data_IF_557985991375
#
_entry.id   IF_557985991375
#
_cell.length_a   1.000
_cell.length_b   1.000
_cell.length_c   1.000
_cell.angle_alpha   90.00
_cell.angle_beta   90.00
_cell.angle_gamma   90.00
#
_symmetry.space_group_name_H-M   'P 1'
#
loop_
_entity.id
_entity.type
_entity.pdbx_description
1 polymer ?
#
# COMPACT_ATOMS: atom_id res chain seq x y z
N UNK A 1 -37.87 -45.78 -1.54
CA UNK A 1 -37.86 -44.74 -0.71
C UNK A 1 -37.74 -43.63 -1.74
N UNK A 2 -38.72 -42.72 -2.05
CA UNK A 2 -38.82 -41.74 -3.11
C UNK A 2 -37.88 -40.86 -2.28
N UNK A 3 -36.76 -40.49 -3.37
CA UNK A 3 -35.95 -39.66 -3.17
C UNK A 3 -36.58 -38.67 -3.48
N UNK A 4 -36.51 -37.58 -2.03
CA UNK A 4 -37.50 -36.27 -2.36
C UNK A 4 -36.30 -35.19 -2.78
N UNK A 5 -36.47 -34.83 -3.79
CA UNK A 5 -36.16 -33.50 -5.26
C UNK A 5 -35.43 -32.61 -3.82
N UNK A 6 -34.05 -32.30 -3.44
CA UNK A 6 -33.79 -31.28 -2.83
C UNK A 6 -33.99 -29.80 -3.61
N UNK A 7 -34.74 -28.80 -3.31
CA UNK A 7 -34.78 -27.72 -3.86
C UNK A 7 -33.30 -27.07 -3.79
N UNK A 8 -33.13 -26.70 -4.92
CA UNK A 8 -31.66 -26.26 -4.95
C UNK A 8 -31.53 -24.38 -4.25
N UNK A 9 -32.03 -24.31 -3.57
CA UNK A 9 -31.96 -23.21 -2.62
C UNK A 9 -31.02 -23.50 -1.05
N UNK A 10 -30.79 -22.35 -0.69
CA UNK A 10 -29.67 -22.23 0.21
C UNK A 10 -30.34 -22.68 1.21
N UNK A 11 -31.28 -22.58 1.61
CA UNK A 11 -31.83 -23.17 3.36
C UNK A 11 -32.11 -24.45 3.41
N UNK A 12 -32.70 -24.92 1.94
CA UNK A 12 -33.01 -26.48 1.61
C UNK A 12 -31.50 -27.08 1.87
N UNK A 13 -30.52 -26.89 0.88
CA UNK A 13 -29.62 -27.23 0.98
C UNK A 13 -28.53 -27.55 2.41
N UNK A 14 -28.99 -26.32 3.40
CA UNK A 14 -28.39 -26.06 4.76
C UNK A 14 -29.39 -27.07 5.22
N UNK A 15 -30.53 -27.32 5.41
CA UNK A 15 -31.26 -28.26 6.07
C UNK A 15 -30.86 -29.64 5.75
N UNK A 16 -30.51 -30.17 4.49
CA UNK A 16 -30.15 -31.38 4.41
C UNK A 16 -28.75 -31.83 4.75
N UNK A 17 -28.07 -30.72 5.01
CA UNK A 17 -26.40 -30.77 5.54
C UNK A 17 -26.68 -31.16 6.69
N UNK A 18 -27.43 -30.41 7.45
CA UNK A 18 -27.71 -30.57 8.88
C UNK A 18 -28.41 -31.99 9.11
N UNK A 19 -29.16 -32.36 8.55
CA UNK A 19 -29.55 -33.42 8.94
C UNK A 19 -28.81 -34.89 8.39
N UNK A 20 -27.97 -34.78 7.29
CA UNK A 20 -26.85 -35.97 7.33
C UNK A 20 -25.83 -35.71 8.24
N UNK A 21 -25.46 -34.41 8.40
CA UNK A 21 -24.18 -34.47 9.37
C UNK A 21 -24.88 -34.77 10.71
N UNK A 22 -26.03 -35.18 11.09
CA UNK A 22 -26.87 -35.42 12.71
C UNK A 22 -26.51 -37.02 12.46
N UNK A 23 -26.57 -37.56 11.22
CA UNK A 23 -26.08 -39.30 10.71
C UNK A 23 -25.09 -39.40 11.28
N UNK A 24 -23.85 -38.61 11.37
CA UNK A 24 -22.20 -38.68 11.71
C UNK A 24 -22.36 -39.20 13.62
N UNK A 25 -23.84 -39.53 14.07
CA UNK A 25 -23.48 -39.79 15.31
C UNK A 25 -24.00 -41.52 15.07
N UNK A 26 -24.60 -42.04 14.45
CA UNK A 26 -25.02 -43.34 13.76
C UNK A 26 -24.58 -43.87 12.92
N UNK A 27 -23.42 -43.16 12.40
CA UNK A 27 -22.60 -43.73 11.11
C UNK A 27 -21.36 -42.60 11.26
N UNK A 28 -20.16 -43.12 11.59
CA UNK A 28 -19.39 -42.17 11.57
C UNK A 28 -18.42 -41.79 10.18
N UNK A 29 -18.94 -42.97 9.35
CA UNK A 29 -18.57 -42.59 7.70
C UNK A 29 -19.04 -41.79 6.77
N UNK A 30 -20.14 -40.95 7.42
CA UNK A 30 -21.40 -40.35 7.21
C UNK A 30 -20.32 -38.59 6.24
N UNK A 31 -20.56 -38.59 5.45
CA UNK A 31 -20.16 -37.13 4.74
C UNK A 31 -21.38 -36.44 4.25
N UNK A 32 -21.48 -35.66 4.59
CA UNK A 32 -22.70 -35.01 4.24
C UNK A 32 -22.75 -33.98 3.06
N UNK A 33 -21.68 -33.13 2.93
CA UNK A 33 -21.07 -32.69 1.81
C UNK A 33 -21.25 -34.10 0.50
N UNK A 34 -21.20 -35.05 0.71
CA UNK A 34 -20.90 -36.37 -0.42
C UNK A 34 -22.17 -36.82 -0.55
N UNK A 35 -22.89 -36.83 0.39
CA UNK A 35 -24.06 -37.33 0.69
C UNK A 35 -24.90 -35.86 -0.06
N UNK A 36 -24.97 -34.78 -0.41
CA UNK A 36 -25.29 -33.57 -0.56
C UNK A 36 -25.01 -33.65 -2.34
N UNK A 37 -23.95 -34.32 -2.21
CA UNK A 37 -23.27 -34.03 -4.19
C UNK A 37 -24.12 -35.22 -5.02
N UNK A 38 -24.08 -36.46 -4.51
CA UNK A 38 -24.69 -37.33 -4.78
C UNK A 38 -26.00 -37.41 -4.89
N UNK A 39 -26.83 -36.84 -4.38
CA UNK A 39 -28.13 -36.74 -4.24
C UNK A 39 -28.81 -35.12 -5.49
N UNK A 40 -27.73 -34.63 -5.36
CA UNK A 40 -27.77 -33.50 -6.50
C UNK A 40 -27.57 -34.29 -7.88
N UNK A 41 -26.28 -34.86 -8.00
CA UNK A 41 -26.45 -35.41 -9.13
C UNK A 41 -27.72 -36.27 -9.37
N UNK A 42 -27.98 -37.22 -9.03
CA UNK A 42 -29.30 -37.89 -9.12
C UNK A 42 -30.40 -37.25 -9.66
N UNK A 43 -30.82 -35.88 -9.34
CA UNK A 43 -31.61 -35.23 -9.56
C UNK A 43 -31.24 -34.90 -10.93
N UNK A 44 -30.09 -34.15 -11.43
CA UNK A 44 -29.69 -33.78 -12.53
C UNK A 44 -29.95 -35.19 -13.83
N UNK A 45 -29.39 -35.97 -13.33
CA UNK A 45 -29.42 -37.33 -14.21
C UNK A 45 -31.11 -37.76 -14.43
N UNK A 46 -31.79 -37.32 -13.21
CA UNK A 46 -33.07 -37.52 -14.01
C UNK A 46 -34.15 -36.48 -14.26
N UNK A 47 -33.29 -35.46 -14.34
CA UNK A 47 -33.93 -34.27 -15.08
C UNK A 47 -34.98 -33.35 -14.38
N UNK A 48 -34.67 -33.51 -12.43
CA UNK A 48 -35.71 -33.14 -11.83
C UNK A 48 -34.83 -31.56 -11.82
N UNK A 49 -33.52 -31.66 -11.13
CA UNK A 49 -32.98 -30.58 -11.16
C UNK A 49 -32.26 -29.83 -12.55
N UNK A 50 -32.18 -28.55 -13.08
CA UNK A 50 -31.76 -28.36 -14.05
C UNK A 50 -29.99 -26.97 -13.30
N UNK A 51 -29.14 -27.37 -14.67
CA UNK A 51 -27.47 -26.67 -14.19
C UNK A 51 -28.40 -25.27 -13.93
N UNK A 52 -28.89 -24.69 -14.63
CA UNK A 52 -29.60 -22.85 -13.92
C UNK A 52 -29.54 -22.81 -12.54
N UNK A 53 -30.38 -23.94 -11.93
CA UNK A 53 -30.83 -23.80 -10.28
C UNK A 53 -29.63 -24.06 -9.78
N UNK A 54 -28.94 -24.92 -10.19
CA UNK A 54 -27.05 -25.31 -9.41
C UNK A 54 -26.80 -23.90 -9.62
N UNK A 55 -26.66 -23.44 -10.65
CA UNK A 55 -26.06 -22.29 -10.83
C UNK A 55 -26.55 -21.05 -9.58
N UNK A 56 -28.27 -20.59 -9.64
CA UNK A 56 -28.68 -20.07 -9.39
C UNK A 56 -28.18 -20.23 -7.39
N UNK A 57 -28.05 -21.45 -7.04
CA UNK A 57 -27.75 -21.88 -5.44
C UNK A 57 -26.44 -21.73 -5.13
N UNK A 58 -25.33 -21.57 -6.47
CA UNK A 58 -23.90 -21.26 -6.18
C UNK A 58 -23.79 -19.61 -5.74
N UNK A 59 -24.39 -18.81 -7.26
CA UNK A 59 -24.56 -17.64 -6.48
C UNK A 59 -25.18 -16.80 -4.95
N UNK A 60 -26.17 -17.74 -4.89
CA UNK A 60 -26.73 -17.37 -3.59
C UNK A 60 -25.37 -17.47 -1.97
N UNK A 61 -25.10 -19.01 -2.17
CA UNK A 61 -23.86 -19.59 -1.13
C UNK A 61 -22.81 -18.48 -1.35
N UNK A 62 -22.42 -17.74 -2.66
CA UNK A 62 -21.26 -17.07 -2.86
C UNK A 62 -22.03 -15.41 -2.25
N UNK A 63 -22.48 -14.99 -2.51
CA UNK A 63 -23.24 -13.21 -1.98
C UNK A 63 -23.26 -13.35 -0.41
N UNK A 64 -23.70 -14.74 0.01
CA UNK A 64 -24.22 -14.77 2.04
C UNK A 64 -22.65 -14.89 1.99
N UNK A 65 -21.62 -15.62 1.54
CA UNK A 65 -20.07 -15.54 1.61
C UNK A 65 -19.88 -14.38 1.49
N UNK A 66 -19.61 -13.63 0.68
CA UNK A 66 -19.18 -12.46 0.74
C UNK A 66 -19.54 -11.35 1.41
N UNK A 67 -20.88 -11.32 1.65
CA UNK A 67 -21.44 -10.52 2.43
C UNK A 67 -21.35 -10.62 3.67
N UNK A 68 -21.15 -12.02 4.56
CA UNK A 68 -20.68 -12.61 5.50
C UNK A 68 -19.19 -11.77 6.26
N UNK A 69 -18.49 -12.09 5.04
CA UNK A 69 -17.05 -11.87 5.33
C UNK A 69 -17.16 -10.17 5.29
N UNK A 70 -18.09 -9.52 4.47
CA UNK A 70 -18.11 -7.86 4.95
C UNK A 70 -18.51 -7.37 6.24
N UNK A 71 -19.15 -7.73 6.24
CA UNK A 71 -19.40 -8.12 8.01
C UNK A 71 -18.46 -8.45 9.06
N UNK A 72 -18.00 -9.21 8.95
CA UNK A 72 -16.61 -9.92 9.88
C UNK A 72 -15.60 -8.40 9.63
N UNK A 73 -15.03 -7.97 8.41
CA UNK A 73 -14.36 -7.38 8.38
C UNK A 73 -14.89 -6.23 9.18
N UNK A 74 -16.02 -5.67 9.04
CA UNK A 74 -16.05 -4.11 9.65
C UNK A 74 -16.40 -4.51 11.09
N UNK A 75 -16.61 -5.71 11.68
CA UNK A 75 -16.53 -5.84 12.74
C UNK A 75 -15.16 -5.69 13.41
N UNK A 76 -14.31 -6.20 12.97
CA UNK A 76 -12.78 -6.41 13.25
C UNK A 76 -12.21 -4.53 13.37
N UNK A 77 -12.77 -3.64 12.75
CA UNK A 77 -12.24 -2.29 12.37
C UNK A 77 -13.24 -1.33 13.10
N UNK A 78 -13.97 -1.78 14.03
CA UNK A 78 -14.97 -1.17 14.94
C UNK A 78 -15.76 -0.70 14.41
N UNK A 79 -16.28 -1.32 13.30
CA UNK A 79 -17.66 -1.22 12.57
C UNK A 79 -17.92 -0.06 11.78
N UNK A 80 -16.27 0.34 11.16
CA UNK A 80 -16.05 1.01 10.04
C UNK A 80 -16.50 2.66 10.37
N UNK A 81 -16.06 2.81 11.78
CA UNK A 81 -16.51 4.38 12.89
C UNK A 81 -15.12 4.58 13.51
N UNK A 82 -15.09 5.85 12.43
CA UNK A 82 -13.62 6.56 12.78
C UNK A 82 -13.58 6.76 14.26
N UNK A 83 -14.86 7.90 14.69
CA UNK A 83 -14.57 7.73 16.73
C UNK A 83 -14.63 6.77 17.27
N UNK A 84 -14.91 5.33 17.06
CA UNK A 84 -14.53 4.55 17.54
C UNK A 84 -13.02 3.90 17.34
N UNK A 85 -12.96 4.00 16.24
CA UNK A 85 -11.48 3.55 15.84
C UNK A 85 -10.73 4.41 16.43
N UNK A 86 -10.61 5.59 16.70
CA UNK A 86 -9.40 6.46 16.79
C UNK A 86 -9.76 6.58 19.04
N UNK A 87 -11.01 6.56 19.33
CA UNK A 87 -11.08 6.58 20.41
C UNK A 87 -10.24 6.02 21.91
N UNK A 88 -9.51 5.31 21.43
CA UNK A 88 -8.82 4.19 22.16
C UNK A 88 -7.16 4.77 22.01
N UNK A 89 -7.26 5.48 20.67
CA UNK A 89 -5.61 6.48 20.57
C UNK A 89 -5.54 7.83 21.34
N UNK A 90 -6.61 8.32 21.34
CA UNK A 90 -7.31 9.95 22.31
C UNK A 90 -6.94 9.44 23.41
N UNK A 91 -7.49 8.46 24.36
CA UNK A 91 -7.23 8.44 24.99
C UNK A 91 -5.70 7.49 25.92
N UNK A 92 -5.01 7.10 24.75
CA UNK A 92 -3.80 6.72 25.23
C UNK A 92 -2.50 8.44 24.83
N UNK A 93 -3.27 8.89 23.99
CA UNK A 93 -2.37 10.44 24.23
C UNK A 93 -3.03 11.09 25.11
N UNK A 94 -4.24 11.35 25.62
CA UNK A 94 -4.42 12.02 27.05
C UNK A 94 -3.86 11.74 28.18
N UNK A 95 -3.49 10.28 28.40
CA UNK A 95 -3.28 9.73 29.51
C UNK A 95 -1.77 10.37 29.57
N UNK A 96 -0.95 10.34 28.57
CA UNK A 96 0.20 10.60 27.91
C UNK A 96 0.24 12.24 28.57
N UNK A 97 -0.31 12.44 28.17
CA UNK A 97 -0.05 14.02 28.10
C UNK A 97 -0.27 14.34 29.44
N UNK A 98 -1.43 14.09 30.32
CA UNK A 98 -1.10 13.51 32.41
C UNK A 98 0.17 13.50 32.57
N UNK A 99 0.81 12.62 32.10
CA UNK A 99 2.64 12.96 32.58
C UNK A 99 3.65 14.05 32.15
N UNK A 100 2.91 15.34 31.43
CA UNK A 100 3.84 16.73 31.26
C UNK A 100 4.68 16.16 30.31
N UNK A 101 4.68 17.38 29.16
CA UNK A 101 4.92 17.89 28.42
C UNK A 101 6.20 17.26 27.93
N UNK A 102 7.50 16.91 28.80
CA UNK A 102 8.72 16.42 28.13
C UNK A 102 8.34 14.90 27.71
N UNK A 103 7.24 14.48 28.78
CA UNK A 103 7.19 12.71 28.56
C UNK A 103 6.40 12.86 27.52
N UNK A 104 5.59 13.55 27.14
CA UNK A 104 4.74 13.61 25.50
C UNK A 104 5.38 13.65 24.73
N UNK A 105 6.51 14.60 24.62
CA UNK A 105 7.52 15.37 23.29
C UNK A 105 8.15 13.58 23.20
N UNK A 106 8.72 13.48 24.50
CA UNK A 106 9.78 12.43 23.78
C UNK A 106 9.40 11.12 23.84
N UNK A 107 8.17 10.90 24.16
CA UNK A 107 7.32 9.35 23.34
C UNK A 107 6.96 9.72 22.17
N UNK A 108 6.33 10.93 21.75
CA UNK A 108 5.96 10.84 20.24
C UNK A 108 7.44 11.54 19.49
N UNK A 109 8.32 12.05 19.57
CA UNK A 109 9.04 12.51 18.75
C UNK A 109 10.39 10.90 18.26
N UNK A 110 9.93 9.90 19.33
CA UNK A 110 10.60 8.69 18.80
C UNK A 110 10.13 7.77 18.02
N UNK A 111 11.07 7.42 17.05
CA UNK A 111 10.42 6.97 15.90
C UNK A 111 9.98 5.19 16.60
N UNK A 112 8.47 4.47 16.42
CA UNK A 112 8.73 3.34 17.16
C UNK A 112 7.90 1.75 16.26
N UNK A 113 8.15 2.50 14.78
CA UNK A 113 7.93 1.39 13.89
C UNK A 113 7.28 1.89 12.64
N UNK A 114 6.65 1.17 11.41
CA UNK A 114 5.78 1.66 10.64
C UNK A 114 5.67 0.25 9.93
N UNK A 115 4.67 0.59 9.06
CA UNK A 115 4.22 -0.80 8.02
C UNK A 115 4.65 -0.99 6.68
N UNK A 116 5.34 -2.09 6.02
CA UNK A 116 5.30 -2.82 4.85
C UNK A 116 4.53 -3.49 4.20
N UNK A 117 3.63 -2.72 3.16
CA UNK A 117 2.38 -2.96 2.42
C UNK A 117 3.46 -4.50 1.14
N UNK A 118 2.96 -5.18 1.01
CA UNK A 118 3.47 -6.56 -0.10
C UNK A 118 2.30 -6.51 -1.05
N UNK A 119 2.78 -6.70 -1.81
CA UNK A 119 1.77 -7.80 -2.59
C UNK A 119 0.67 -8.71 -2.28
N UNK A 120 -0.59 -8.57 -3.15
CA UNK A 120 -1.22 -10.06 -2.46
C UNK A 120 -1.20 -11.35 -2.49
N UNK A 121 -0.31 -12.30 -2.07
CA UNK A 121 0.28 -13.42 -2.74
C UNK A 121 -1.18 -14.67 -3.20
N UNK A 122 -2.02 -14.39 -3.25
CA UNK A 122 -3.46 -15.02 -3.41
C UNK A 122 -4.51 -13.84 -4.33
N UNK A 123 -4.39 -13.52 -5.64
CA UNK A 123 -5.63 -13.40 -6.06
C UNK A 123 -6.90 -13.83 -6.29
N UNK A 124 -7.31 -14.68 -5.71
CA UNK A 124 -8.58 -15.32 -5.35
C UNK A 124 -10.02 -14.30 -5.97
N UNK A 125 -9.89 -13.27 -5.54
CA UNK A 125 -11.32 -12.20 -6.37
C UNK A 125 -10.99 -11.26 -7.14
N UNK A 126 -11.60 -11.02 -7.80
CA UNK A 126 -11.66 -9.99 -8.91
C UNK A 126 -10.91 -8.17 -7.83
N UNK A 127 -10.63 -7.43 -8.42
CA UNK A 127 -10.83 -5.93 -8.25
C UNK A 127 -12.04 -5.71 -7.51
N UNK A 128 -13.01 -5.32 -8.20
CA UNK A 128 -14.13 -5.12 -8.13
C UNK A 128 -14.98 -5.66 -7.13
N UNK A 129 -14.70 -7.16 -6.68
CA UNK A 129 -15.24 -7.75 -5.94
C UNK A 129 -14.77 -7.57 -4.46
N UNK A 130 -13.35 -7.39 -4.20
CA UNK A 130 -12.83 -6.99 -3.55
C UNK A 130 -13.16 -5.64 -2.84
N UNK A 131 -13.33 -4.37 -4.17
CA UNK A 131 -13.43 -3.19 -3.34
C UNK A 131 -15.46 -3.08 -3.14
N UNK A 132 -15.90 -4.12 -3.95
CA UNK A 132 -17.47 -4.23 -3.00
C UNK A 132 -17.65 -5.26 -1.60
N UNK A 133 -16.66 -5.89 -1.66
CA UNK A 133 -16.58 -6.20 -0.04
C UNK A 133 -15.82 -5.24 0.59
N UNK A 134 -14.73 -4.67 0.63
CA UNK A 134 -14.90 -3.25 1.16
C UNK A 134 -16.00 -2.39 1.29
N UNK A 135 -16.73 -1.71 0.35
CA UNK A 135 -17.88 -1.00 0.32
C UNK A 135 -18.88 -1.39 0.95
N UNK A 136 -19.45 -2.67 1.01
CA UNK A 136 -20.03 -3.39 2.01
C UNK A 136 -19.72 -3.51 3.82
N UNK A 137 -18.73 -3.51 3.86
CA UNK A 137 -17.44 -3.46 5.01
C UNK A 137 -18.06 -1.65 5.70
N UNK A 138 -17.66 -0.68 5.03
CA UNK A 138 -17.99 0.31 5.40
C UNK A 138 -19.16 1.10 5.24
N UNK A 139 -19.89 0.90 4.64
CA UNK A 139 -21.57 1.53 3.99
C UNK A 139 -22.18 -0.31 3.98
N UNK A 140 -22.94 -0.56 4.80
CA UNK A 140 -23.71 -1.79 4.49
C UNK A 140 -25.21 -1.37 4.19
N UNK A 141 -25.79 -1.80 3.59
CA UNK A 141 -27.14 -1.77 3.18
C UNK A 141 -27.94 -2.14 1.83
N UNK A 142 -28.66 -2.05 0.94
CA UNK A 142 -29.40 -2.45 0.10
C UNK A 142 -28.25 -2.36 -1.25
N UNK A 143 -27.61 -0.67 -1.48
CA UNK A 143 -26.81 -0.57 -2.19
C UNK A 143 -25.84 -1.11 -2.38
N UNK A 144 -25.12 -1.74 -1.38
CA UNK A 144 -23.94 -2.47 -1.31
C UNK A 144 -23.56 -3.90 -1.54
N UNK A 145 -25.20 -4.06 -0.79
CA UNK A 145 -25.51 -5.19 -2.05
C UNK A 145 -25.88 -6.14 -3.27
N UNK A 146 -26.29 -4.91 -3.72
CA UNK A 146 -26.32 -4.43 -5.34
C UNK A 146 -24.83 -4.56 -5.89
N UNK A 147 -24.11 -3.95 -5.48
CA UNK A 147 -22.50 -3.88 -6.05
C UNK A 147 -22.17 -4.85 -5.63
N UNK A 148 -22.48 -5.63 -4.57
CA UNK A 148 -21.45 -7.26 -4.21
C UNK A 148 -22.47 -8.51 -5.45
N UNK A 149 -23.73 -7.98 -5.69
CA UNK A 149 -24.28 -9.12 -6.16
C UNK A 149 -23.76 -8.64 -8.07
N UNK A 150 -23.36 -7.45 -8.44
CA UNK A 150 -23.19 -6.96 -9.69
C UNK A 150 -21.28 -7.33 -9.69
N UNK A 151 -20.94 -7.56 -8.72
CA UNK A 151 -19.68 -7.65 -8.54
C UNK A 151 -18.98 -9.18 -9.07
N UNK A 152 -20.05 -10.07 -7.99
CA UNK A 152 -20.00 -11.19 -8.31
C UNK A 152 -20.01 -12.14 -9.81
N UNK A 153 -21.23 -11.05 -10.08
CA UNK A 153 -21.87 -12.04 -11.99
C UNK A 153 -20.12 -11.36 -13.01
N UNK A 154 -19.87 -10.14 -12.28
CA UNK A 154 -18.28 -9.99 -13.31
C UNK A 154 -17.14 -10.72 -12.94
N UNK A 155 -17.02 -11.67 -11.86
CA UNK A 155 -15.96 -12.03 -10.85
C UNK A 155 -15.33 -13.53 -11.79
N UNK A 156 -16.54 -14.36 -12.22
CA UNK A 156 -16.64 -15.51 -13.29
C UNK A 156 -15.97 -15.27 -14.16
N UNK A 157 -15.34 -14.08 -14.79
CA UNK A 157 -14.69 -14.11 -16.33
C UNK A 157 -13.70 -13.63 -15.80
N UNK A 158 -12.50 -14.49 -16.44
CA UNK A 158 -11.24 -13.69 -16.81
C UNK A 158 -9.89 -13.31 -16.39
N UNK A 159 -10.45 -12.68 -15.26
CA UNK A 159 -9.45 -11.43 -14.45
C UNK A 159 -8.65 -12.54 -14.19
N UNK A 160 -8.15 -13.20 -13.77
CA UNK A 160 -7.25 -14.54 -13.54
C UNK A 160 -5.38 -14.51 -14.29
N UNK A 161 -6.37 -13.76 -15.87
CA UNK A 161 -5.01 -13.83 -16.26
C UNK A 161 -4.33 -12.55 -16.80
N UNK A 162 -4.73 -11.73 -15.84
CA UNK A 162 -4.38 -9.97 -15.86
C UNK A 162 -3.29 -9.62 -14.64
N UNK A 163 -2.99 -10.24 -13.76
CA UNK A 163 -2.26 -10.07 -12.77
C UNK A 163 -0.68 -9.90 -12.84
N UNK A 164 -0.59 -8.12 -13.20
CA UNK A 164 1.11 -7.67 -13.88
C UNK A 164 1.36 -6.96 -12.62
N UNK A 165 3.05 -6.44 -12.56
CA UNK A 165 3.28 -6.18 -11.60
C UNK A 165 2.57 -4.33 -11.63
N UNK A 166 2.25 -3.73 -12.89
CA UNK A 166 1.41 -2.45 -12.99
C UNK A 166 0.51 -2.31 -11.70
N UNK A 167 -0.43 -3.74 -11.91
CA UNK A 167 -1.97 -3.95 -10.96
C UNK A 167 -1.26 -4.02 -9.46
N UNK A 168 -0.76 -4.60 -9.39
CA UNK A 168 -0.24 -4.77 -7.75
C UNK A 168 0.35 -3.65 -7.87
N UNK A 169 1.25 -2.80 -8.10
CA UNK A 169 1.57 -1.11 -7.81
C UNK A 169 0.33 -0.63 -7.71
N UNK A 170 -0.75 -0.21 -8.66
CA UNK A 170 -1.99 0.33 -8.61
C UNK A 170 -2.58 0.09 -7.53
N UNK A 171 -2.71 -1.36 -6.70
CA UNK A 171 -3.73 -1.90 -5.78
C UNK A 171 -2.61 -1.39 -4.14
N UNK A 172 -1.60 -1.35 -4.43
CA UNK A 172 -0.83 -0.81 -3.59
C UNK A 172 -0.86 0.86 -2.80
N UNK A 173 -0.57 1.65 -4.39
CA UNK A 173 -0.97 2.86 -4.40
C UNK A 173 -2.65 3.56 -3.17
N UNK A 174 -3.72 2.28 -3.91
CA UNK A 174 -4.62 2.76 -2.87
C UNK A 174 -4.34 2.45 -1.43
N UNK A 175 -4.02 1.31 -1.04
CA UNK A 175 -3.71 0.97 0.32
C UNK A 175 -2.53 2.05 0.94
N UNK A 176 -1.54 2.70 0.32
CA UNK A 176 -0.73 3.57 0.49
C UNK A 176 -1.35 4.73 1.15
N UNK A 177 -2.73 5.36 0.10
CA UNK A 177 -3.21 6.56 0.00
C UNK A 177 -4.10 6.23 1.46
N UNK A 178 -4.52 5.44 1.67
CA UNK A 178 -5.73 5.30 3.02
C UNK A 178 -4.56 5.51 4.41
N UNK A 179 -3.56 4.86 4.22
CA UNK A 179 -2.33 4.67 5.53
C UNK A 179 -1.61 6.29 5.34
N UNK A 180 -1.83 6.76 4.61
CA UNK A 180 -1.16 8.29 4.76
C UNK A 180 -2.54 8.90 5.35
N UNK A 181 -3.71 8.75 4.78
CA UNK A 181 -4.83 9.52 5.33
C UNK A 181 -5.13 8.84 6.76
N UNK A 182 -4.75 8.03 7.43
CA UNK A 182 -4.65 7.54 8.76
C UNK A 182 -3.90 8.06 9.78
N UNK A 183 -2.10 8.24 9.10
CA UNK A 183 -1.44 8.85 9.04
C UNK A 183 -1.51 10.69 9.88
N UNK A 184 -2.14 11.14 8.34
CA UNK A 184 -2.78 12.46 9.13
C UNK A 184 -3.76 12.63 9.87
N UNK A 185 -4.68 11.87 10.07
CA UNK A 185 -5.51 11.73 11.79
C UNK A 185 -5.02 11.52 12.48
N UNK A 186 -4.08 10.35 13.15
CA UNK A 186 -3.00 10.53 13.78
C UNK A 186 -2.20 11.31 14.45
N UNK A 187 -1.77 12.30 13.45
CA UNK A 187 -1.27 13.55 13.90
C UNK A 187 -2.42 15.07 13.84
N UNK A 188 -3.45 15.02 13.65
CA UNK A 188 -4.09 15.46 14.30
C UNK A 188 -4.50 15.46 15.72
N UNK A 189 -4.77 14.28 15.99
CA UNK A 189 -5.11 13.99 17.17
C UNK A 189 -4.10 14.31 18.47
N UNK A 190 -2.77 14.15 17.83
CA UNK A 190 -1.14 14.69 18.31
C UNK A 190 -1.79 16.10 18.62
N UNK A 191 -1.58 16.70 17.93
CA UNK A 191 -1.71 18.29 17.89
C UNK A 191 -2.85 18.12 18.68
N UNK A 192 -4.26 18.09 18.84
CA UNK A 192 -5.14 18.29 19.46
C UNK A 192 -5.47 17.97 20.75
N UNK A 193 -4.50 17.23 21.88
CA UNK A 193 -4.26 16.49 22.62
C UNK A 193 -3.18 17.79 22.94
N UNK A 194 -1.81 18.04 22.39
CA UNK A 194 -1.25 18.96 22.63
C UNK A 194 -1.52 20.39 23.18
N UNK A 195 -2.34 20.91 22.18
CA UNK A 195 -2.82 21.92 22.20
C UNK A 195 -3.52 22.26 23.15
N UNK A 196 -4.38 21.20 24.00
CA UNK A 196 -5.49 21.23 24.85
C UNK A 196 -4.78 21.49 26.28
N UNK A 197 -3.66 20.60 26.28
CA UNK A 197 -2.77 20.13 27.73
C UNK A 197 -1.69 20.95 27.82
N UNK A 198 -1.06 21.88 26.57
CA UNK A 198 0.34 22.12 26.58
C UNK A 198 0.35 23.49 25.47
N UNK A 199 -0.77 24.56 25.87
CA UNK A 199 -0.93 25.34 24.96
C UNK A 199 -0.07 26.35 24.75
N UNK A 200 1.21 26.58 25.39
CA UNK A 200 2.08 27.42 25.26
C UNK A 200 3.77 26.60 24.62
N UNK A 201 3.21 25.11 24.12
CA UNK A 201 4.58 24.56 24.27
C UNK A 201 4.17 23.50 22.72
N UNK A 202 2.75 23.40 22.51
CA UNK A 202 2.59 22.28 21.26
C UNK A 202 3.49 22.23 20.13
N UNK A 203 3.44 23.96 20.00
CA UNK A 203 4.20 24.31 18.48
C UNK A 203 5.79 23.42 18.46
N UNK A 204 6.03 23.30 19.49
CA UNK A 204 7.31 22.99 19.67
C UNK A 204 7.67 21.25 19.07
N UNK A 205 6.54 20.71 19.19
CA UNK A 205 6.30 19.01 18.85
C UNK A 205 6.72 18.96 17.10
N UNK A 206 7.78 17.92 17.14
CA UNK A 206 8.12 16.92 16.03
C UNK A 206 7.57 15.65 15.81
N UNK A 207 6.43 15.00 16.05
CA UNK A 207 5.69 14.16 16.21
C UNK A 207 6.48 12.96 14.89
N UNK A 208 7.02 11.98 15.15
CA UNK A 208 7.82 10.85 14.42
C UNK A 208 6.59 9.83 14.19
N UNK A 209 5.95 10.41 13.04
CA UNK A 209 5.20 9.51 12.21
C UNK A 209 5.45 7.94 12.18
N UNK A 210 4.24 7.12 12.55
CA UNK A 210 4.99 5.61 12.02
C UNK A 210 5.27 5.49 10.22
N UNK A 211 6.16 4.50 10.19
CA UNK A 211 6.51 4.89 8.51
C UNK A 211 5.55 3.86 7.51
N UNK A 212 5.51 4.44 6.57
CA UNK A 212 4.81 3.71 5.77
C UNK A 212 5.52 3.55 4.29
N UNK A 213 6.15 2.15 4.14
CA UNK A 213 6.64 1.21 2.87
C UNK A 213 6.00 0.08 1.59
N UNK A 214 6.85 0.19 1.17
CA UNK A 214 6.60 -0.90 -0.04
C UNK A 214 7.53 -1.73 -0.79
N UNK A 215 6.80 -2.83 -0.72
CA UNK A 215 8.09 -3.97 -1.17
C UNK A 215 7.59 -4.14 -2.77
N UNK A 216 6.31 -3.84 -3.18
CA UNK A 216 5.53 -3.79 -4.73
C UNK A 216 6.70 -2.88 -5.66
N UNK A 217 7.05 -3.75 -6.64
CA UNK A 217 7.98 -3.20 -7.61
C UNK A 217 9.37 -2.89 -7.45
N UNK A 218 10.22 -3.40 -6.11
CA UNK A 218 11.09 -3.46 -5.62
C UNK A 218 11.62 -4.68 -4.65
N UNK A 219 10.84 -5.70 -4.65
CA UNK A 219 11.21 -7.27 -4.19
C UNK A 219 11.83 -7.93 -5.35
N UNK A 220 13.21 -7.88 -5.75
CA UNK A 220 13.59 -8.49 -6.96
C UNK A 220 13.80 -9.71 -6.93
N UNK A 221 13.44 -10.75 -5.82
CA UNK A 221 13.89 -11.71 -5.19
C UNK A 221 13.32 -12.50 -5.78
N UNK A 222 13.71 -13.76 -6.88
CA UNK A 222 12.97 -14.74 -7.19
C UNK A 222 11.86 -14.02 -8.07
N UNK A 223 11.77 -12.31 -8.51
CA UNK A 223 10.82 -12.26 -9.66
C UNK A 223 11.77 -11.79 -10.97
N UNK A 224 11.01 -12.06 -11.64
CA UNK A 224 12.04 -11.88 -13.13
C UNK A 224 11.22 -11.06 -14.10
N UNK A 225 9.80 -10.38 -13.86
CA UNK A 225 9.12 -9.35 -14.26
C UNK A 225 9.54 -7.99 -14.04
N UNK A 226 10.22 -7.73 -13.11
CA UNK A 226 10.57 -6.56 -12.39
C UNK A 226 11.86 -6.23 -12.87
N UNK A 227 11.83 -5.30 -14.08
CA UNK A 227 12.49 -4.70 -14.48
C UNK A 227 13.10 -3.41 -14.08
N UNK A 228 14.47 -3.16 -13.97
CA UNK A 228 15.19 -1.91 -13.09
C UNK A 228 14.16 -0.38 -13.46
N UNK A 229 14.36 -0.80 -14.94
CA UNK A 229 13.22 0.66 -15.37
C UNK A 229 11.91 0.80 -14.86
N UNK A 230 11.16 -0.07 -14.50
CA UNK A 230 9.90 -0.07 -13.81
C UNK A 230 9.58 0.80 -12.36
N UNK A 231 10.99 0.10 -11.61
CA UNK A 231 11.24 0.73 -10.64
C UNK A 231 11.17 1.80 -10.43
N UNK A 232 11.98 2.61 -11.56
CA UNK A 232 12.71 3.80 -11.46
C UNK A 232 11.56 5.02 -11.55
N UNK A 233 10.19 4.40 -12.87
CA UNK A 233 8.89 4.77 -13.54
C UNK A 233 8.02 4.34 -12.49
N UNK A 234 7.84 3.77 -11.58
CA UNK A 234 7.46 3.80 -10.11
C UNK A 234 7.55 4.75 -9.27
N UNK A 235 9.03 5.11 -9.05
CA UNK A 235 9.49 5.88 -7.89
C UNK A 235 9.24 7.27 -8.55
N UNK A 236 9.39 7.51 -9.53
CA UNK A 236 9.23 8.84 -10.49
C UNK A 236 7.46 8.75 -10.13
N UNK A 237 6.26 8.20 -10.67
CA UNK A 237 4.83 8.31 -10.79
C UNK A 237 4.45 8.23 -9.04
N UNK A 238 5.50 8.02 -7.92
CA UNK A 238 4.85 7.74 -6.55
C UNK A 238 5.25 8.76 -6.65
N UNK A 239 6.50 9.72 -6.94
CA UNK A 239 6.84 11.49 -6.03
C UNK A 239 6.13 12.30 -6.82
N UNK A 240 6.09 12.06 -7.97
CA UNK A 240 4.41 13.07 -8.61
C UNK A 240 3.26 12.72 -8.66
N UNK A 241 2.73 11.96 -7.63
CA UNK A 241 1.76 11.44 -6.89
C UNK A 241 1.54 12.08 -5.66
N UNK A 242 2.88 12.16 -5.05
CA UNK A 242 3.13 12.51 -3.39
C UNK A 242 3.60 14.29 -3.59
N UNK A 243 3.99 14.81 -4.42
CA UNK A 243 3.99 16.47 -4.80
C UNK A 243 2.66 16.92 -4.60
N UNK A 244 1.70 16.25 -6.07
CA UNK A 244 0.31 16.89 -6.19
C UNK A 244 -0.17 16.57 -4.72
N UNK A 245 -0.54 15.60 -4.40
CA UNK A 245 -1.07 15.11 -2.85
C UNK A 245 -0.72 16.82 -1.72
N UNK A 246 0.68 17.04 -1.71
CA UNK A 246 1.17 18.26 -1.29
C UNK A 246 1.04 18.95 -1.34
N UNK A 247 0.21 19.70 -2.90
CA UNK A 247 0.16 20.47 -3.36
C UNK A 247 -1.60 21.23 -3.32
N UNK A 248 -2.06 19.57 -2.96
CA UNK A 248 -3.67 19.89 -2.66
C UNK A 248 -4.18 20.19 -1.34
N UNK A 249 -3.02 19.88 -0.46
CA UNK A 249 -2.91 20.06 1.21
C UNK A 249 -2.58 21.78 1.20
N UNK A 250 -1.74 22.18 0.35
CA UNK A 250 -1.41 23.53 0.98
C UNK A 250 -2.14 24.57 0.41
N UNK A 251 -2.88 23.82 -0.89
CA UNK A 251 -4.24 24.58 -1.41
C UNK A 251 -5.36 24.44 -0.64
N UNK A 252 -5.57 23.58 0.27
CA UNK A 252 -7.12 23.39 0.93
C UNK A 252 -6.46 24.08 2.60
N UNK A 253 -5.53 24.47 2.62
CA UNK A 253 -4.76 25.19 3.69
C UNK A 253 -5.11 26.31 2.98
N UNK A 254 -4.69 27.23 2.25
CA UNK A 254 -5.14 28.61 1.55
C UNK A 254 -6.10 29.00 1.68
N UNK A 255 -7.27 27.51 1.43
CA UNK A 255 -8.47 27.97 1.29
C UNK A 255 -9.15 28.14 2.58
N UNK A 256 -9.26 27.72 3.73
CA UNK A 256 -8.60 27.83 4.94
C UNK A 256 -8.31 28.83 5.61
N UNK A 257 -7.52 28.84 5.08
CA UNK A 257 -6.19 30.76 5.67
C UNK A 257 -6.05 31.38 4.49
N UNK A 258 -6.77 32.10 3.88
CA UNK A 258 -6.49 33.18 2.97
C UNK A 258 -5.20 34.41 3.27
N UNK A 259 -5.69 34.32 4.45
CA UNK A 259 -4.24 35.17 4.77
C UNK A 259 -2.88 34.46 4.96
N UNK A 260 -2.60 33.63 4.74
CA UNK A 260 -1.25 33.18 4.44
C UNK A 260 -0.51 33.25 3.41
N UNK A 261 -0.56 33.57 2.65
CA UNK A 261 -0.08 34.01 1.37
C UNK A 261 1.48 33.90 1.07
N UNK A 262 2.08 33.28 2.35
CA UNK A 262 3.75 32.73 2.09
C UNK A 262 3.56 31.52 1.73
N UNK A 263 2.15 30.90 1.81
CA UNK A 263 2.34 29.69 1.52
C UNK A 263 2.56 29.40 -0.50
N UNK A 264 1.50 30.72 -1.16
CA UNK A 264 1.72 30.67 -2.39
C UNK A 264 3.26 30.30 -3.46
N UNK A 265 4.49 30.79 -2.66
CA UNK A 265 5.37 29.89 -3.57
C UNK A 265 5.81 28.53 -3.29
N UNK A 266 5.45 28.13 -2.35
CA UNK A 266 5.45 26.36 -2.23
C UNK A 266 4.61 25.48 -3.12
N UNK A 267 3.40 26.58 -3.11
CA UNK A 267 2.12 25.85 -4.05
C UNK A 267 2.74 25.81 -5.30
N UNK A 268 3.10 26.86 -5.74
CA UNK A 268 3.92 27.08 -7.36
C UNK A 268 5.09 25.53 -7.75
N UNK A 269 5.97 25.48 -6.72
CA UNK A 269 7.08 25.21 -6.78
C UNK A 269 6.59 23.73 -6.40
N UNK A 270 5.31 22.96 -5.71
CA UNK A 270 4.73 21.57 -6.06
C UNK A 270 4.56 21.40 -7.08
N UNK A 271 3.59 22.26 -7.62
CA UNK A 271 2.72 21.66 -8.81
C UNK A 271 3.95 21.98 -9.97
N UNK A 272 5.04 22.74 -10.30
CA UNK A 272 6.47 22.77 -10.92
C UNK A 272 6.71 21.21 -11.03
N UNK A 273 7.03 20.91 -9.93
CA UNK A 273 7.81 19.59 -9.72
C UNK A 273 6.73 18.60 -9.91
N UNK A 274 6.00 18.18 -9.37
CA UNK A 274 4.94 17.39 -9.69
C UNK A 274 4.97 17.13 -11.41
N UNK A 275 4.59 18.14 -11.89
CA UNK A 275 4.60 18.19 -13.97
C UNK A 275 6.24 17.62 -14.30
N UNK A 276 7.07 18.06 -13.87
CA UNK A 276 8.48 17.37 -13.89
C UNK A 276 8.80 16.19 -13.75
N UNK A 277 8.41 15.70 -12.62
CA UNK A 277 8.69 14.36 -12.50
C UNK A 277 7.52 13.86 -12.92
N UNK A 278 6.44 14.32 -13.74
CA UNK A 278 5.35 13.23 -14.00
C UNK A 278 5.97 12.88 -15.63
N UNK A 279 6.49 14.15 -15.99
CA UNK A 279 7.09 13.73 -17.33
C UNK A 279 8.15 13.20 -17.36
N UNK A 280 9.03 12.99 -16.59
CA UNK A 280 10.08 11.77 -16.16
C UNK A 280 9.98 10.79 -15.98
N UNK A 281 8.82 10.63 -15.60
CA UNK A 281 7.90 8.82 -15.28
C UNK A 281 7.37 8.46 -16.23
N UNK A 282 6.47 9.03 -17.18
CA UNK A 282 6.04 8.31 -18.61
C UNK A 282 7.73 8.52 -19.32
N UNK A 283 8.65 9.06 -19.44
CA UNK A 283 10.00 8.72 -20.31
C UNK A 283 10.87 7.01 -19.77
N UNK A 284 10.59 6.96 -18.31
CA UNK A 284 11.15 5.65 -17.89
C UNK A 284 10.13 4.53 -18.44
N UNK A 285 8.63 5.04 -18.47
CA UNK A 285 7.86 3.62 -18.71
C UNK A 285 7.82 3.35 -20.50
N UNK A 286 8.66 4.38 -21.24
CA UNK A 286 8.65 4.08 -22.45
C UNK A 286 9.17 2.54 -22.63
N UNK A 287 9.98 2.68 -24.45
CA UNK A 287 11.00 1.90 -24.74
C UNK A 287 12.54 2.22 -24.12
N UNK A 288 12.79 1.81 -23.10
CA UNK A 288 14.46 2.31 -22.95
C UNK A 288 15.72 0.97 -23.45
N UNK A 289 15.10 0.23 -24.53
CA UNK A 289 15.91 -0.59 -24.97
C UNK A 289 16.76 0.33 -25.96
N UNK A 290 15.71 1.35 -26.60
CA UNK A 290 16.10 2.15 -27.35
C UNK A 290 17.25 3.15 -27.24
N UNK A 291 18.59 3.59 -27.45
CA UNK A 291 19.47 4.14 -26.48
C UNK A 291 19.42 5.54 -26.60
N UNK A 292 18.51 5.54 -28.02
CA UNK A 292 18.49 7.13 -27.31
C UNK A 292 16.79 7.68 -26.58
N UNK A 293 15.57 6.61 -26.31
CA UNK A 293 14.86 6.65 -25.27
C UNK A 293 15.76 6.91 -23.95
N UNK A 294 16.79 6.05 -23.95
CA UNK A 294 17.23 5.86 -22.38
C UNK A 294 18.43 7.34 -22.12
N UNK A 295 18.81 7.74 -23.42
CA UNK A 295 19.61 8.87 -23.18
C UNK A 295 18.97 10.30 -22.75
N UNK A 296 17.59 10.22 -23.47
CA UNK A 296 16.80 11.42 -23.56
C UNK A 296 16.29 11.33 -21.77
N UNK A 297 15.71 9.95 -21.48
CA UNK A 297 15.01 10.02 -20.12
C UNK A 297 16.54 10.22 -18.80
N UNK A 298 17.48 9.87 -19.04
CA UNK A 298 18.82 9.90 -17.79
C UNK A 298 18.66 11.17 -17.99
N UNK A 299 18.99 11.96 -19.17
CA UNK A 299 19.36 13.60 -19.24
C UNK A 299 18.38 14.56 -18.12
N UNK A 300 16.50 13.80 -18.80
CA UNK A 300 15.84 14.71 -18.36
C UNK A 300 15.99 14.54 -17.08
N UNK A 301 15.78 13.86 -16.04
CA UNK A 301 15.92 13.29 -15.09
C UNK A 301 17.08 13.97 -14.10
N UNK A 302 18.40 14.01 -15.01
CA UNK A 302 19.04 14.77 -14.20
C UNK A 302 19.46 16.44 -14.03
N UNK A 303 18.64 17.32 -15.29
CA UNK A 303 18.98 18.25 -15.80
C UNK A 303 18.07 18.96 -14.40
N UNK A 304 19.13 19.94 -14.38
CA UNK A 304 18.83 21.27 -13.37
C UNK A 304 17.58 22.20 -13.55
N UNK A 305 16.71 22.34 -13.21
CA UNK A 305 15.85 23.37 -13.65
C UNK A 305 14.67 23.48 -12.31
N UNK A 306 13.53 24.47 -12.61
CA UNK A 306 12.64 24.65 -11.64
C UNK A 306 11.79 23.73 -10.60
N UNK A 307 11.48 22.55 -11.87
CA UNK A 307 10.87 21.49 -11.54
C UNK A 307 11.09 20.49 -10.51
N UNK A 308 13.20 20.57 -10.24
CA UNK A 308 13.98 19.74 -10.18
C UNK A 308 14.00 19.67 -8.52
N UNK A 309 13.35 18.86 -7.71
CA UNK A 309 12.63 18.94 -6.27
C UNK A 309 13.60 17.42 -5.56
N UNK A 310 14.66 17.36 -5.16
CA UNK A 310 15.39 16.04 -4.80
C UNK A 310 15.46 16.16 -3.15
N UNK A 311 15.26 16.90 -2.70
CA UNK A 311 15.59 17.14 -1.08
C UNK A 311 13.52 17.85 -1.03
N UNK A 312 13.49 17.08 0.36
CA UNK A 312 11.44 16.97 1.06
C UNK A 312 12.06 18.56 2.09
N UNK A 313 13.16 18.55 2.82
CA UNK A 313 13.69 19.45 3.35
C UNK A 313 13.43 20.93 2.58
N UNK A 314 13.12 21.25 1.59
CA UNK A 314 12.88 22.51 0.72
C UNK A 314 11.36 22.71 1.21
N UNK A 315 10.40 21.35 1.23
CA UNK A 315 8.98 22.24 1.95
C UNK A 315 8.84 21.93 3.45
N UNK A 316 9.73 21.46 4.01
CA UNK A 316 9.58 21.72 5.23
C UNK A 316 9.86 22.67 5.78
N UNK A 317 11.23 23.36 5.12
CA UNK A 317 11.47 24.58 5.48
C UNK A 317 10.69 26.09 5.20
N UNK A 318 9.95 25.43 4.11
CA UNK A 318 8.81 26.57 3.29
C UNK A 318 7.37 26.60 4.79
N UNK A 319 7.09 25.46 4.82
CA UNK A 319 6.24 25.84 6.45
C UNK A 319 6.73 25.72 7.43
N UNK A 320 7.66 25.59 7.59
CA UNK A 320 8.67 25.94 9.34
C UNK A 320 8.67 28.06 8.96
N UNK A 321 9.05 28.22 7.85
CA UNK A 321 9.15 29.73 7.63
C UNK A 321 7.30 30.51 7.94
N UNK A 322 6.36 29.61 7.20
CA UNK A 322 5.24 30.10 7.37
C UNK A 322 4.39 29.93 8.61
N UNK A 323 5.09 28.94 9.58
CA UNK A 323 4.56 28.87 10.93
C UNK A 323 4.96 30.13 11.54
N UNK A 324 6.12 30.32 11.25
CA UNK A 324 7.08 31.49 12.01
C UNK A 324 5.93 33.14 11.95
N UNK A 325 5.47 32.99 10.43
CA UNK A 325 4.73 34.06 10.34
C UNK A 325 3.26 34.06 10.39
N UNK A 326 2.26 32.70 10.95
CA UNK A 326 1.49 32.24 11.79
C UNK A 326 1.19 32.82 12.93
N UNK A 327 1.83 33.87 13.85
CA UNK A 327 1.58 33.90 15.18
C UNK A 327 -0.11 34.74 15.25
N UNK A 328 -0.13 34.16 16.58
CA UNK A 328 -1.81 34.19 16.96
C UNK A 328 -2.65 33.47 16.05
N UNK A 329 -2.10 32.71 15.17
CA UNK A 329 -3.46 31.80 14.87
C UNK A 329 -2.84 30.61 14.53
N UNK A 330 -3.60 30.01 15.31
CA UNK A 330 -3.68 28.43 15.96
C UNK A 330 -4.08 27.09 14.88
N UNK A 331 -5.14 27.68 14.28
CA UNK A 331 -5.77 26.89 13.61
C UNK A 331 -4.96 26.75 12.26
N UNK A 332 -3.90 27.86 11.54
CA UNK A 332 -2.91 27.50 10.59
C UNK A 332 -1.85 27.08 11.00
N UNK A 333 -1.64 27.53 12.16
CA UNK A 333 -0.13 26.80 13.36
C UNK A 333 -0.45 25.50 12.89
N UNK A 334 -1.63 24.57 13.64
CA UNK A 334 -2.25 23.27 13.56
C UNK A 334 -2.06 22.95 12.21
N UNK A 335 -2.29 22.87 11.23
CA UNK A 335 -2.64 23.06 9.85
C UNK A 335 -0.84 22.87 8.94
N UNK A 336 -0.61 23.63 8.98
CA UNK A 336 0.69 23.43 8.81
C UNK A 336 1.40 22.51 9.87
N UNK A 337 1.51 22.46 10.83
CA UNK A 337 2.31 21.31 12.04
C UNK A 337 2.02 20.09 11.54
N UNK A 338 0.84 19.55 10.64
CA UNK A 338 0.01 18.42 10.39
C UNK A 338 0.92 17.88 9.14
N UNK A 339 0.97 19.09 8.52
CA UNK A 339 1.48 18.96 7.38
C UNK A 339 3.07 18.91 7.30
N UNK A 340 3.55 19.57 8.16
CA UNK A 340 5.25 19.18 8.02
C UNK A 340 5.37 17.33 8.64
N UNK A 341 4.66 17.53 9.65
CA UNK A 341 4.96 15.62 10.64
C UNK A 341 4.60 15.12 9.04
N UNK A 342 3.32 15.09 8.08
CA UNK A 342 3.28 14.38 7.09
C UNK A 342 4.54 14.12 5.92
N UNK A 343 5.51 15.31 5.74
CA UNK A 343 6.48 16.12 4.92
C UNK A 343 7.46 15.03 5.60
N UNK A 344 7.92 14.89 6.87
CA UNK A 344 9.01 14.06 7.32
C UNK A 344 8.61 12.89 7.34
N UNK A 345 7.94 12.48 7.65
CA UNK A 345 7.35 11.06 7.23
C UNK A 345 7.75 10.77 6.06
N UNK A 346 6.70 10.94 5.11
CA UNK A 346 6.26 10.37 4.15
C UNK A 346 7.65 10.96 2.57
N UNK A 347 8.21 12.23 3.04
CA UNK A 347 9.18 12.54 1.96
C UNK A 347 8.61 13.27 0.69
N UNK A 348 9.53 12.51 -0.54
CA UNK A 348 8.84 12.86 -1.66
C UNK A 348 8.39 11.66 -2.34
N UNK A 349 8.09 10.96 -1.64
CA UNK A 349 7.08 9.51 -2.40
C UNK A 349 5.62 9.25 -1.80
N UNK A 350 4.86 8.31 -2.45
CA UNK A 350 3.90 8.16 -1.40
C UNK A 350 4.23 6.92 -0.44
N UNK A 351 5.01 6.59 -0.32
CA UNK A 351 6.12 5.67 0.51
C UNK A 351 7.50 5.21 0.38
N UNK A 352 8.15 5.42 1.51
CA UNK A 352 9.39 4.61 1.33
C UNK A 352 9.62 2.71 0.82
N UNK A 353 10.71 2.86 -0.24
CA UNK A 353 11.08 1.64 -0.69
C UNK A 353 11.91 0.98 0.24
N UNK A 354 11.51 -0.15 0.35
CA UNK A 354 12.25 -1.33 0.77
C UNK A 354 12.47 -2.58 0.06
N UNK A 355 13.92 -2.11 -0.84
CA UNK A 355 14.57 -2.78 -1.52
C UNK A 355 14.64 -4.67 -0.94
N UNK A 356 14.47 -5.66 -1.73
CA UNK A 356 14.88 -6.91 -1.55
C UNK A 356 15.68 -7.79 -2.63
N UNK A 357 17.07 -8.33 -2.45
CA UNK A 357 17.62 -8.50 -3.42
C UNK A 357 18.18 -9.91 -2.85
N UNK A 358 18.24 -10.89 -3.28
CA UNK A 358 19.08 -12.22 -3.15
C UNK A 358 20.14 -12.60 -2.34
N UNK A 359 20.78 -12.88 -1.12
CA UNK A 359 22.36 -12.80 -1.02
C UNK A 359 22.99 -14.01 -2.14
N UNK A 360 22.51 -14.94 -2.67
CA UNK A 360 23.18 -15.63 -3.62
C UNK A 360 23.56 -14.90 -5.01
N UNK A 361 22.12 -14.29 -5.31
CA UNK A 361 22.76 -13.33 -6.40
C UNK A 361 24.20 -12.20 -6.16
N UNK A 362 23.91 -11.56 -5.33
CA UNK A 362 25.08 -10.50 -4.51
C UNK A 362 26.24 -11.69 -4.34
N UNK A 363 26.20 -12.87 -3.87
CA UNK A 363 27.88 -13.61 -4.21
C UNK A 363 28.41 -13.60 -5.13
N UNK A 364 27.41 -14.30 -6.05
CA UNK A 364 27.80 -14.66 -7.14
C UNK A 364 28.56 -13.35 -7.96
N UNK A 365 27.78 -12.27 -7.80
CA UNK A 365 28.54 -10.47 -8.69
C UNK A 365 29.62 -10.49 -8.28
N UNK A 366 30.29 -10.53 -6.52
CA UNK A 366 31.42 -10.44 -6.20
C UNK A 366 32.17 -11.37 -6.22
N UNK A 367 31.43 -12.91 -6.53
CA UNK A 367 33.11 -13.80 -6.44
C UNK A 367 33.51 -13.37 -7.72
N UNK A 368 32.39 -12.88 -9.10
CA UNK A 368 32.84 -12.91 -10.15
C UNK A 368 34.03 -11.52 -10.45
N UNK A 369 33.41 -10.65 -9.83
CA UNK A 369 34.59 -9.31 -9.25
C UNK A 369 35.46 -9.41 -8.74
N UNK A 370 36.10 -10.51 -7.64
CA UNK A 370 37.19 -10.63 -7.43
C UNK A 370 37.67 -11.92 -7.92
N UNK A 371 37.25 -12.55 -9.25
CA UNK A 371 38.02 -13.54 -9.95
C UNK A 371 37.98 -14.77 -8.44
N UNK A 372 36.93 -15.01 -8.12
CA UNK A 372 37.06 -16.23 -7.46
C UNK A 372 36.39 -17.38 -8.13
N UNK A 373 36.40 -18.83 -7.59
CA UNK A 373 36.00 -19.56 -8.39
C UNK A 373 34.96 -20.27 -7.93
N UNK A 374 33.74 -19.88 -9.11
CA UNK A 374 32.27 -19.79 -8.72
C UNK A 374 31.56 -21.11 -8.11
N UNK A 375 32.04 -22.00 -7.92
CA UNK A 375 31.60 -23.15 -7.04
C UNK A 375 31.40 -22.74 -5.02
N UNK A 376 31.69 -22.06 -5.02
CA UNK A 376 31.81 -21.97 -3.12
C UNK A 376 30.57 -20.97 -3.09
N UNK A 377 29.42 -21.47 -2.64
CA UNK A 377 27.76 -21.12 -2.78
C UNK A 377 27.79 -19.86 -1.19
N UNK A 378 29.37 -19.98 -0.46
CA UNK A 378 29.36 -18.61 0.57
C UNK A 378 30.80 -18.01 -0.08
N UNK A 379 30.71 -16.68 0.51
CA UNK A 379 32.01 -16.41 0.31
C UNK A 379 32.62 -16.82 1.40
N UNK A 380 33.67 -16.99 1.08
CA UNK A 380 34.96 -17.81 1.57
C UNK A 380 35.51 -16.63 2.47
N UNK A 381 36.65 -16.74 3.69
CA UNK A 381 37.27 -16.25 4.38
C UNK A 381 37.92 -15.30 3.65
N UNK A 382 38.99 -15.44 2.56
CA UNK A 382 39.34 -14.39 1.58
C UNK A 382 39.01 -13.45 0.99
N UNK A 383 37.86 -14.00 0.71
CA UNK A 383 36.46 -12.97 0.26
C UNK A 383 36.44 -11.88 1.14
N UNK A 384 35.60 -12.50 2.45
CA UNK A 384 35.20 -11.49 3.11
C UNK A 384 36.28 -10.27 3.49
N UNK A 385 38.05 -10.78 3.51
CA UNK A 385 38.74 -10.02 3.71
C UNK A 385 39.38 -9.10 2.96
N UNK A 386 39.26 -9.55 1.49
CA UNK A 386 39.43 -8.43 0.58
C UNK A 386 37.97 -7.77 0.37
N UNK A 387 36.69 -7.80 0.43
CA UNK A 387 35.96 -6.61 0.61
C UNK A 387 35.81 -6.20 2.15
N UNK A 388 36.25 -6.51 3.41
CA UNK A 388 36.55 -5.28 4.71
C UNK A 388 37.63 -4.70 4.14
N UNK A 389 38.91 -5.30 3.12
CA UNK A 389 39.97 -3.85 3.09
C UNK A 389 39.17 -2.98 1.85
N UNK A 390 38.62 -3.67 0.92
CA UNK A 390 38.03 -2.15 0.29
C UNK A 390 36.90 -1.89 1.02
N UNK A 391 36.25 -2.03 1.64
CA UNK A 391 34.88 -1.42 2.15
C UNK A 391 36.00 -0.38 3.67
N UNK A 392 36.94 -0.25 3.81
CA UNK A 392 37.98 0.33 4.81
C UNK A 392 38.27 1.58 3.43
N UNK A 393 38.57 1.83 2.72
CA UNK A 393 39.13 3.10 1.47
C UNK A 393 37.96 2.59 0.73
N UNK A 394 36.66 2.98 0.47
CA UNK A 394 35.61 3.24 -0.58
C UNK A 394 36.26 4.05 -1.43
N UNK A 395 36.42 3.62 -3.28
CA UNK A 395 36.90 4.37 -3.94
C UNK A 395 35.11 4.86 -4.39
N UNK A 396 34.79 5.89 -4.79
CA UNK A 396 33.90 6.11 -5.45
C UNK A 396 34.07 5.48 -6.91
N UNK A 397 32.48 4.94 -7.52
CA UNK A 397 32.90 4.62 -8.76
C UNK A 397 31.62 5.50 -9.69
N UNK A 398 31.51 6.20 -10.82
CA UNK A 398 30.81 6.76 -11.10
C UNK A 398 30.22 6.02 -12.23
N UNK A 399 28.93 5.41 -11.66
CA UNK A 399 28.28 4.62 -12.35
C UNK A 399 27.20 5.59 -13.15
N UNK A 400 26.59 5.28 -14.51
CA UNK A 400 25.05 5.76 -14.85
C UNK A 400 24.19 5.07 -15.97
N UNK A 401 23.37 5.65 -16.74
CA UNK A 401 22.56 4.81 -17.13
C UNK A 401 23.12 3.93 -18.03
N UNK A 402 23.90 4.55 -19.02
CA UNK A 402 25.11 3.80 -19.61
C UNK A 402 25.65 2.27 -19.49
N UNK A 403 26.17 2.40 -18.12
CA UNK A 403 26.76 1.41 -17.31
C UNK A 403 25.55 -0.04 -16.86
N UNK A 404 24.40 0.85 -16.85
CA UNK A 404 23.23 0.04 -16.73
C UNK A 404 22.45 -0.49 -17.68
N UNK A 405 22.95 -0.11 -18.82
CA UNK A 405 22.14 -0.49 -20.24
C UNK A 405 23.00 -1.49 -20.86
N UNK A 406 25.08 -1.30 -20.93
CA UNK A 406 25.72 -2.11 -21.20
C UNK A 406 25.71 -3.35 -20.41
N UNK A 407 25.23 -3.23 -18.99
CA UNK A 407 25.55 -4.56 -18.24
C UNK A 407 24.72 -6.19 -18.40
N UNK A 408 25.42 -6.67 -18.78
CA UNK A 408 24.22 -7.93 -19.43
C UNK A 408 24.11 -8.96 -18.38
N UNK A 409 24.95 -9.05 -17.01
CA UNK A 409 24.38 -10.27 -16.00
C UNK A 409 23.32 -9.17 -15.24
N UNK A 410 22.17 -9.89 -15.48
CA UNK A 410 20.91 -9.28 -14.13
C UNK A 410 21.05 -9.32 -13.17
N UNK A 411 21.88 -10.13 -12.70
CA UNK A 411 21.95 -9.97 -11.19
C UNK A 411 23.03 -8.60 -10.60
N UNK A 412 23.59 -7.99 -11.64
CA UNK A 412 24.67 -6.89 -11.11
C UNK A 412 23.80 -5.90 -11.73
N UNK A 413 22.58 -6.06 -13.05
CA UNK A 413 21.91 -4.83 -13.66
C UNK A 413 21.09 -4.85 -12.20
N UNK A 414 20.40 -5.46 -11.54
CA UNK A 414 19.44 -5.31 -10.55
C UNK A 414 20.22 -4.99 -9.02
#
# INVERSE_FOLDING_TARGET
MKTTRIEPTLAAAGDYLRQQAARIAEDPMTNSVFAFAQTLFQDIERGDTQLDEIASLIDEAHLLLVSQRAGRLREQHGGARPDKAWAHVKTTLETLAEKGFETFRTSLEQARGGVVFTANPTFSLSPELRAAIAGAAVSPGKPARQALEKALQADARGWNRAITLASEHGEVQVALLNAAAAQQQFASLVFEVAQAHFPDDWRQLRPALPTIASWVGYDLDGRTDIHWSHSIAFRLTEKAEQLRRYHARVQAILEHHPAAKGLVPLLERLDLAAGETALQAAMFTGDLQNPEHLVAAANRLTAEGPGRLVDAAEIVSALDSALAEAEGEESLARDLLILRSQVESQQLGTGRIHLRVNAAQIATVISRELNLDADERSLGRMALAELSRRAAAPKPVDVNFADLFLEQSTARRR
#
